data_IF_371004208063
#
_entry.id   IF_371004208063
#
_cell.length_a   1.000
_cell.length_b   1.000
_cell.length_c   1.000
_cell.angle_alpha   90.00
_cell.angle_beta   90.00
_cell.angle_gamma   90.00
#
_symmetry.space_group_name_H-M   'P 1'
#
loop_
_entity.id
_entity.type
_entity.pdbx_description
1 polymer ?
#
# COMPACT_ATOMS: atom_id res chain seq x y z
N UNK A 1 5.16 -29.49 -21.01
CA UNK A 1 5.42 -28.52 -20.40
C UNK A 1 3.92 -26.62 -20.34
N UNK A 2 3.63 -26.78 -19.54
CA UNK A 2 2.46 -26.27 -19.77
C UNK A 2 2.58 -24.58 -19.11
N UNK A 3 2.57 -23.63 -19.42
CA UNK A 3 3.55 -22.37 -19.30
C UNK A 3 2.38 -21.61 -18.49
N UNK A 4 1.16 -22.70 -17.32
CA UNK A 4 0.31 -22.09 -16.34
C UNK A 4 0.81 -22.18 -14.94
N UNK A 5 1.43 -22.50 -14.34
CA UNK A 5 1.79 -23.49 -12.92
C UNK A 5 2.31 -21.93 -12.44
N UNK A 6 2.87 -20.98 -12.65
CA UNK A 6 3.33 -20.00 -11.94
C UNK A 6 2.09 -18.25 -11.66
N UNK A 7 1.75 -18.15 -12.33
CA UNK A 7 0.47 -16.65 -12.49
C UNK A 7 -0.77 -16.99 -12.62
N UNK A 8 -1.70 -16.30 -11.55
CA UNK A 8 -2.77 -16.20 -11.09
C UNK A 8 -3.42 -14.52 -11.22
N UNK A 9 -4.54 -14.46 -11.74
CA UNK A 9 -5.67 -13.19 -11.36
C UNK A 9 -6.21 -13.36 -10.12
N UNK A 10 -6.14 -12.14 -9.38
CA UNK A 10 -6.61 -11.87 -8.39
C UNK A 10 -7.69 -10.30 -8.38
N UNK A 11 -8.99 -10.66 -7.86
CA UNK A 11 -9.60 -9.32 -7.83
C UNK A 11 -11.42 -9.28 -8.23
N UNK A 12 -11.70 -8.53 -8.01
CA UNK A 12 -13.32 -8.58 -8.76
C UNK A 12 -13.66 -7.12 -9.91
N UNK A 13 -12.44 -6.80 -10.30
CA UNK A 13 -12.55 -5.80 -11.22
C UNK A 13 -12.23 -6.49 -12.86
N UNK A 14 -12.70 -5.64 -14.23
CA UNK A 14 -12.50 -6.27 -15.53
C UNK A 14 -11.28 -6.79 -15.48
N UNK A 15 -11.08 -8.12 -15.81
CA UNK A 15 -9.86 -9.09 -16.49
C UNK A 15 -9.57 -8.37 -17.91
N UNK A 16 -8.12 -7.81 -18.72
CA UNK A 16 -7.93 -7.43 -19.68
C UNK A 16 -7.62 -8.81 -20.64
N UNK A 17 -7.69 -8.67 -21.22
CA UNK A 17 -7.44 -9.82 -22.42
C UNK A 17 -6.37 -10.74 -22.47
N UNK A 18 -5.49 -9.85 -22.05
CA UNK A 18 -3.88 -10.85 -21.97
C UNK A 18 -3.94 -11.93 -20.52
N UNK A 19 -5.00 -11.31 -20.12
CA UNK A 19 -5.04 -12.09 -18.35
C UNK A 19 -6.00 -13.22 -18.40
N UNK A 20 -7.28 -13.17 -19.94
CA UNK A 20 -8.23 -13.56 -19.69
C UNK A 20 -8.08 -15.64 -19.47
N UNK A 21 -6.92 -16.26 -20.06
CA UNK A 21 -7.14 -17.26 -19.51
C UNK A 21 -6.09 -17.82 -18.23
N UNK A 22 -6.32 -17.07 -17.53
CA UNK A 22 -5.28 -17.19 -16.83
C UNK A 22 -5.71 -17.56 -15.41
N UNK A 23 -6.00 -18.98 -14.36
CA UNK A 23 -6.69 -19.47 -13.29
C UNK A 23 -6.92 -17.93 -12.68
N UNK A 24 -7.87 -18.10 -11.65
CA UNK A 24 -8.50 -17.00 -10.53
C UNK A 24 -7.50 -17.52 -9.36
N UNK A 25 -7.28 -16.51 -8.65
CA UNK A 25 -7.12 -16.90 -7.40
C UNK A 25 -7.76 -16.57 -6.27
N UNK A 26 -8.18 -16.35 -5.14
CA UNK A 26 -8.87 -15.97 -4.20
C UNK A 26 -7.72 -15.52 -2.70
N UNK A 27 -7.99 -14.74 -2.22
CA UNK A 27 -7.41 -14.36 -0.99
C UNK A 27 -6.76 -15.49 -0.14
N UNK A 28 -7.65 -17.14 0.10
CA UNK A 28 -6.72 -17.78 0.62
C UNK A 28 -5.66 -19.07 0.10
N UNK A 29 -5.78 -19.20 -1.53
CA UNK A 29 -5.15 -19.74 -2.15
C UNK A 29 -4.12 -18.77 -2.89
N UNK A 30 -3.28 -17.52 -2.14
CA UNK A 30 -2.69 -16.54 -3.21
C UNK A 30 -1.07 -17.36 -3.02
N UNK A 31 -0.68 -18.14 -1.76
CA UNK A 31 0.68 -18.62 -1.34
C UNK A 31 0.65 -19.61 -2.84
N UNK A 32 0.04 -20.29 -2.96
CA UNK A 32 0.28 -21.60 -4.45
C UNK A 32 0.90 -20.74 -5.80
N UNK A 33 1.08 -19.48 -5.96
CA UNK A 33 1.37 -19.26 -7.80
C UNK A 33 2.84 -18.23 -7.08
N UNK A 34 3.42 -18.38 -7.94
CA UNK A 34 4.27 -17.28 -8.23
C UNK A 34 4.59 -15.88 -8.04
N UNK A 35 3.53 -15.88 -8.64
CA UNK A 35 3.24 -14.57 -9.23
C UNK A 35 1.46 -14.46 -9.40
N UNK A 36 1.18 -13.34 -8.88
CA UNK A 36 -0.56 -12.51 -8.83
C UNK A 36 -0.28 -11.20 -9.68
N UNK A 37 -1.68 -11.47 -10.94
CA UNK A 37 -1.88 -9.95 -11.34
C UNK A 37 -3.13 -9.43 -10.60
N UNK A 38 -3.31 -8.69 -9.87
CA UNK A 38 -4.38 -7.94 -9.15
C UNK A 38 -5.45 -6.80 -10.14
N UNK A 39 -6.25 -7.44 -10.50
CA UNK A 39 -6.90 -6.34 -11.59
C UNK A 39 -8.29 -5.97 -10.31
N UNK A 40 -7.95 -4.94 -10.11
CA UNK A 40 -8.55 -4.23 -8.98
C UNK A 40 -7.95 -2.49 -8.97
N UNK A 41 -8.51 -1.88 -7.88
CA UNK A 41 -8.24 -0.71 -7.24
C UNK A 41 -7.32 -0.62 -5.85
N UNK A 42 -6.99 0.23 -5.59
CA UNK A 42 -6.28 0.31 -4.67
C UNK A 42 -6.93 -0.57 -3.40
N UNK A 43 -8.02 -0.37 -3.39
CA UNK A 43 -8.48 -2.11 -1.82
C UNK A 43 -8.03 -3.19 -1.79
N UNK A 44 -8.18 -3.46 -3.17
CA UNK A 44 -8.04 -5.10 -3.60
C UNK A 44 -6.21 -4.83 -3.44
N UNK A 45 -5.17 -4.45 -3.73
CA UNK A 45 -3.81 -4.45 -4.13
C UNK A 45 -3.27 -4.81 -2.08
N UNK A 46 -4.28 -3.74 -1.75
CA UNK A 46 -3.94 -3.83 -0.09
C UNK A 46 -4.28 -4.99 0.22
N UNK A 47 -5.69 -5.36 -0.13
CA UNK A 47 -6.13 -6.54 0.62
C UNK A 47 -5.25 -7.97 0.33
N UNK A 48 -4.64 -7.98 -1.22
CA UNK A 48 -3.80 -9.15 -1.26
C UNK A 48 -2.60 -9.24 -0.81
N UNK A 49 -1.53 -7.89 -0.77
CA UNK A 49 -0.25 -7.60 -0.33
C UNK A 49 -0.24 -7.52 1.66
N UNK A 50 -1.88 -7.41 1.92
CA UNK A 50 -1.66 -7.53 3.69
C UNK A 50 -1.97 -9.02 3.98
N UNK A 51 -2.57 -9.71 3.25
CA UNK A 51 -2.56 -11.70 3.25
C UNK A 51 -1.70 -12.19 3.12
N UNK A 52 -0.78 -11.77 1.89
CA UNK A 52 0.82 -11.73 1.85
C UNK A 52 1.47 -11.59 3.25
N UNK A 53 1.61 -10.63 3.38
CA UNK A 53 2.03 -10.13 4.85
C UNK A 53 2.20 -11.39 6.12
N UNK A 54 0.78 -11.04 5.88
CA UNK A 54 -0.04 -12.30 7.06
C UNK A 54 0.98 -13.53 6.98
N UNK A 55 0.76 -13.95 5.88
CA UNK A 55 1.66 -15.35 5.83
C UNK A 55 2.91 -15.65 5.37
N UNK A 56 3.63 -14.46 5.39
CA UNK A 56 4.95 -14.44 5.63
C UNK A 56 5.28 -15.13 4.36
N UNK A 57 4.30 -14.66 3.69
CA UNK A 57 4.76 -15.13 1.46
C UNK A 57 5.23 -13.72 0.25
N UNK A 58 6.22 -13.12 1.00
CA UNK A 58 6.42 -11.78 0.65
C UNK A 58 7.37 -12.38 -0.83
N UNK A 59 7.81 -13.88 -1.03
CA UNK A 59 8.49 -14.04 -1.46
C UNK A 59 7.39 -14.32 -3.52
N UNK A 60 6.11 -14.03 -3.50
CA UNK A 60 5.13 -13.88 -4.03
C UNK A 60 5.37 -12.95 -5.15
N UNK A 61 5.26 -12.63 -6.45
CA UNK A 61 5.12 -11.08 -7.03
C UNK A 61 4.19 -10.86 -7.39
N UNK A 62 3.79 -9.90 -7.11
CA UNK A 62 2.30 -9.28 -7.34
C UNK A 62 2.59 -8.11 -8.25
N UNK A 63 1.70 -7.56 -9.04
CA UNK A 63 1.46 -6.75 -10.28
C UNK A 63 -0.07 -6.36 -9.88
N UNK A 64 0.00 -5.11 -10.07
CA UNK A 64 -1.76 -4.25 -10.43
C UNK A 64 -1.95 -3.95 -11.68
N UNK A 65 -3.01 -4.57 -12.33
CA UNK A 65 -3.48 -4.26 -13.80
C UNK A 65 -4.72 -3.70 -13.76
N UNK A 66 -4.94 -2.52 -14.49
CA UNK A 66 -6.01 -1.92 -14.57
C UNK A 66 -6.51 -2.14 -16.17
N UNK A 67 -5.84 -2.43 -17.18
CA UNK A 67 -5.68 -2.37 -18.34
C UNK A 67 -4.98 -2.95 -19.70
N UNK A 68 -4.99 -2.88 -20.98
CA UNK A 68 -4.23 -3.44 -21.53
C UNK A 68 -2.85 -3.69 -21.54
N UNK A 69 -2.26 -2.49 -21.56
CA UNK A 69 -0.56 -2.33 -21.70
C UNK A 69 -0.23 -2.56 -19.78
N UNK A 70 -0.49 -2.08 -18.90
CA UNK A 70 -0.02 -2.96 -17.84
C UNK A 70 -0.56 -4.18 -17.53
N UNK A 71 -1.17 -5.08 -17.77
CA UNK A 71 -2.19 -6.27 -18.08
C UNK A 71 -0.17 -6.82 -18.47
N UNK A 72 -0.02 -6.55 -20.30
CA UNK A 72 1.15 -6.91 -20.43
C UNK A 72 2.44 -6.74 -19.55
N UNK A 73 2.84 -5.88 -19.02
CA UNK A 73 3.85 -5.43 -18.04
C UNK A 73 4.01 -6.72 -16.79
N UNK A 74 2.75 -6.47 -16.65
CA UNK A 74 2.74 -7.50 -15.26
C UNK A 74 2.99 -9.19 -15.52
N UNK A 75 2.99 -9.35 -16.87
CA UNK A 75 3.09 -10.79 -17.16
C UNK A 75 4.45 -10.95 -17.38
N UNK A 76 5.34 -9.82 -17.80
CA UNK A 76 6.44 -9.83 -18.90
C UNK A 76 7.70 -9.02 -17.91
N UNK A 77 7.31 -7.78 -16.78
CA UNK A 77 8.10 -7.25 -16.25
C UNK A 77 8.84 -8.18 -14.69
N UNK A 78 10.37 -8.04 -15.16
CA UNK A 78 10.99 -8.76 -13.80
C UNK A 78 10.17 -7.80 -12.89
N UNK A 79 9.59 -8.84 -11.74
CA UNK A 79 10.22 -8.51 -10.30
C UNK A 79 10.92 -7.46 -9.84
N UNK A 80 10.47 -6.20 -8.45
CA UNK A 80 11.54 -5.79 -7.85
C UNK A 80 11.40 -5.33 -6.50
N UNK A 81 12.11 -6.00 -5.60
CA UNK A 81 11.71 -5.83 -4.32
C UNK A 81 11.86 -4.04 -3.84
N UNK A 82 10.31 -4.04 -2.99
CA UNK A 82 10.12 -2.93 -2.70
C UNK A 82 10.30 -2.99 -1.36
N UNK A 83 9.68 -1.61 -0.32
CA UNK A 83 9.34 -1.48 1.07
C UNK A 83 8.09 -1.78 0.83
N UNK A 84 7.55 -2.38 1.51
CA UNK A 84 5.91 -1.99 2.08
C UNK A 84 6.02 -1.80 3.59
N UNK A 85 4.74 -1.03 3.94
CA UNK A 85 4.68 -0.19 4.75
C UNK A 85 2.93 -0.31 5.54
N UNK A 86 3.03 -1.17 6.68
CA UNK A 86 1.65 -1.23 7.26
C UNK A 86 1.17 -0.50 8.57
N UNK A 87 0.06 -0.37 8.60
CA UNK A 87 -0.72 0.04 9.65
C UNK A 87 -0.41 -1.50 10.87
N UNK A 88 -0.69 -0.44 12.37
CA UNK A 88 -0.92 -1.03 13.37
C UNK A 88 -1.97 -2.64 13.07
N UNK A 89 -3.27 -2.43 12.43
CA UNK A 89 -4.17 -3.63 12.12
C UNK A 89 -3.31 -4.56 11.40
N UNK A 90 -2.17 -4.27 10.63
CA UNK A 90 -1.20 -5.23 9.44
C UNK A 90 -1.47 -5.00 8.21
N UNK A 91 -2.66 -4.16 7.88
CA UNK A 91 -3.18 -3.41 6.46
C UNK A 91 -2.12 -2.54 5.78
N UNK A 92 -1.59 -3.17 4.75
CA UNK A 92 -0.67 -2.58 3.65
C UNK A 92 -1.18 -1.75 3.45
N UNK A 93 -0.09 -0.10 3.08
CA UNK A 93 -0.48 1.07 2.84
C UNK A 93 0.08 0.67 0.97
N UNK A 94 -0.88 1.31 0.30
CA UNK A 94 -0.47 1.63 -1.05
C UNK A 94 -0.62 2.47 -2.13
N UNK A 95 -1.55 3.54 -1.12
CA UNK A 95 -1.33 4.97 -2.43
C UNK A 95 -1.41 5.99 -1.32
N UNK A 96 -2.32 6.08 -0.42
CA UNK A 96 -1.88 7.18 0.90
C UNK A 96 -2.58 6.84 2.04
N UNK A 97 -2.20 7.65 3.40
CA UNK A 97 -3.07 7.20 4.66
C UNK A 97 -2.93 8.42 5.35
N UNK A 98 -4.13 9.39 6.15
CA UNK A 98 -3.91 10.88 6.54
C UNK A 98 -4.74 10.44 7.66
N UNK A 99 -4.32 11.51 8.80
CA UNK A 99 -4.46 11.78 10.15
C UNK A 99 -5.22 13.05 10.18
N UNK A 100 -6.51 13.09 11.03
CA UNK A 100 -7.11 14.30 11.37
C UNK A 100 -7.69 13.92 12.20
N UNK A 101 -8.18 15.22 12.86
CA UNK A 101 -9.18 15.78 13.94
C UNK A 101 -10.25 14.81 13.57
N UNK A 102 -10.97 14.75 14.91
CA UNK A 102 -12.25 14.76 14.69
C UNK A 102 -13.44 15.40 14.29
N UNK A 103 -14.52 15.32 13.69
CA UNK A 103 -15.42 16.11 13.23
C UNK A 103 -14.64 17.80 12.45
N UNK A 104 -13.50 17.67 11.61
CA UNK A 104 -12.37 18.41 11.23
C UNK A 104 -11.98 19.75 11.86
N UNK A 105 -11.74 19.13 13.21
CA UNK A 105 -10.87 19.94 14.02
C UNK A 105 -9.49 19.54 13.58
N UNK A 106 -8.21 20.66 14.41
CA UNK A 106 -6.89 20.48 14.35
C UNK A 106 -6.64 18.87 15.09
N UNK A 107 -5.90 18.20 14.17
CA UNK A 107 -5.04 17.00 14.77
C UNK A 107 -4.27 17.06 16.43
N UNK A 108 -4.79 16.55 17.23
CA UNK A 108 -3.99 16.98 18.17
C UNK A 108 -3.03 15.94 18.85
N UNK A 109 -1.75 15.93 19.01
CA UNK A 109 -0.48 15.05 19.47
C UNK A 109 0.76 15.57 18.95
N UNK A 110 1.65 14.47 18.93
CA UNK A 110 2.38 14.73 18.25
C UNK A 110 2.84 13.72 16.91
N UNK A 111 3.66 13.62 15.98
CA UNK A 111 3.71 13.21 14.85
C UNK A 111 5.13 13.00 14.36
N UNK A 112 5.54 11.58 14.51
CA UNK A 112 7.28 11.68 14.04
C UNK A 112 7.33 10.79 13.26
N UNK A 113 8.24 10.76 12.11
CA UNK A 113 8.98 9.91 11.20
C UNK A 113 10.44 9.85 11.61
N UNK A 114 10.59 8.21 11.74
CA UNK A 114 11.73 7.86 12.40
C UNK A 114 12.04 8.39 13.70
N UNK A 115 13.25 9.80 13.97
CA UNK A 115 13.69 10.68 14.64
C UNK A 115 13.55 12.14 14.66
N UNK A 116 12.14 12.57 13.26
CA UNK A 116 11.90 13.69 12.69
C UNK A 116 11.29 14.02 13.34
N UNK A 117 10.81 14.92 14.16
CA UNK A 117 9.34 15.64 14.75
C UNK A 117 8.62 16.50 13.34
N UNK A 118 7.45 15.82 12.95
CA UNK A 118 6.66 16.67 11.98
C UNK A 118 6.13 17.61 12.56
N UNK A 119 5.05 17.36 13.53
CA UNK A 119 4.81 18.20 14.37
C UNK A 119 4.68 18.13 15.67
N UNK A 120 4.92 18.85 17.31
CA UNK A 120 4.09 18.66 18.25
C UNK A 120 3.00 19.73 18.41
N UNK A 121 2.01 19.27 19.21
CA UNK A 121 0.06 20.25 19.56
C UNK A 121 -0.26 20.18 18.90
N UNK A 122 -0.62 20.99 17.77
CA UNK A 122 -1.76 20.90 16.97
C UNK A 122 -1.20 21.26 15.20
N UNK A 123 -1.90 20.25 14.37
CA UNK A 123 -2.07 20.45 13.12
C UNK A 123 -3.03 20.14 12.23
N UNK A 124 -3.04 20.83 10.84
CA UNK A 124 -4.29 20.51 10.20
C UNK A 124 -4.92 18.70 9.88
N UNK A 125 -3.55 18.33 9.72
CA UNK A 125 -3.70 16.89 9.22
C UNK A 125 -2.34 16.32 9.11
N UNK A 126 -2.06 15.31 8.92
CA UNK A 126 -0.91 14.48 8.21
C UNK A 126 -0.81 13.59 7.28
N UNK A 127 -0.25 13.46 6.19
CA UNK A 127 -0.45 12.63 5.07
C UNK A 127 0.91 11.79 4.79
N UNK A 128 0.85 10.48 4.72
CA UNK A 128 1.89 9.14 4.66
C UNK A 128 1.60 8.41 3.50
N UNK A 129 2.74 8.34 2.73
CA UNK A 129 2.67 7.91 1.40
C UNK A 129 4.22 6.72 1.63
N UNK A 130 3.92 5.20 1.06
CA UNK A 130 4.52 4.54 1.09
C UNK A 130 5.45 4.95 -0.53
N UNK A 131 6.37 4.84 -0.46
CA UNK A 131 7.67 4.88 -1.43
C UNK A 131 8.07 3.63 -2.12
N UNK A 132 8.17 3.06 -3.34
CA UNK A 132 8.89 2.23 -3.90
C UNK A 132 10.74 2.08 -3.50
N UNK A 133 11.13 3.05 -2.66
CA UNK A 133 12.32 2.86 -2.34
C UNK A 133 12.75 3.14 -1.03
N UNK A 134 13.56 2.36 -0.20
CA UNK A 134 14.14 3.16 0.92
C UNK A 134 14.29 4.26 1.14
N UNK A 135 13.88 4.95 2.64
CA UNK A 135 13.53 4.17 3.74
C UNK A 135 12.15 3.42 3.94
N UNK A 136 11.29 4.05 2.87
CA UNK A 136 10.06 3.00 2.55
C UNK A 136 8.82 3.91 2.59
N UNK A 137 8.70 4.93 3.41
CA UNK A 137 7.52 6.15 3.08
C UNK A 137 8.09 7.57 3.24
N UNK A 138 7.20 8.32 3.16
CA UNK A 138 6.91 9.52 3.51
C UNK A 138 6.47 10.36 4.22
N UNK A 139 5.84 11.20 4.91
CA UNK A 139 5.23 11.89 5.44
C UNK A 139 5.04 13.68 5.61
N UNK A 140 3.96 14.20 5.94
CA UNK A 140 4.10 15.55 5.67
C UNK A 140 2.49 16.26 6.34
N UNK A 141 3.28 17.37 7.03
CA UNK A 141 2.36 18.34 7.58
C UNK A 141 0.92 18.64 6.66
N UNK A 142 0.04 18.53 6.34
CA UNK A 142 -1.00 19.22 5.55
C UNK A 142 -0.72 20.79 5.77
N UNK A 143 -1.31 21.42 4.74
CA UNK A 143 -1.45 23.33 5.00
C UNK A 143 -3.29 22.58 5.41
N UNK A 144 -4.01 23.82 5.72
CA UNK A 144 -5.32 24.13 5.38
C UNK A 144 -6.18 23.99 4.54
N UNK A 145 -5.31 23.81 3.48
CA UNK A 145 -5.87 23.60 2.20
C UNK A 145 -5.57 22.20 1.29
N UNK A 146 -5.53 21.17 2.69
CA UNK A 146 -5.03 19.74 2.38
C UNK A 146 -3.84 19.20 1.30
N UNK A 147 -3.26 20.33 1.64
CA UNK A 147 -1.75 20.44 0.89
C UNK A 147 -0.32 20.11 1.38
N UNK A 148 0.05 18.65 1.51
CA UNK A 148 1.80 18.64 1.87
C UNK A 148 2.13 19.91 1.97
N UNK A 149 3.20 20.33 3.13
CA UNK A 149 3.55 21.56 3.03
C UNK A 149 5.23 20.96 3.06
N UNK A 150 5.87 20.14 3.64
CA UNK A 150 7.01 19.50 3.52
C UNK A 150 7.05 18.17 3.85
N UNK A 151 8.01 17.36 2.74
CA UNK A 151 8.17 16.02 3.16
C UNK A 151 9.01 15.43 3.78
N UNK A 152 8.89 14.72 4.83
CA UNK A 152 10.12 13.77 5.52
C UNK A 152 9.87 12.06 4.82
N UNK A 153 10.93 11.72 4.40
CA UNK A 153 11.17 10.19 4.37
C UNK A 153 11.57 9.58 6.10
N UNK A 154 10.83 8.58 5.75
CA UNK A 154 11.48 7.38 7.32
C UNK A 154 11.41 6.14 6.79
N UNK A 155 11.39 5.00 7.90
CA UNK A 155 11.00 3.70 7.59
C UNK A 155 9.06 3.70 8.44
N UNK A 156 9.44 4.47 9.28
CA UNK A 156 8.38 4.63 10.75
C UNK A 156 7.25 5.89 10.50
N UNK A 157 6.25 5.97 10.41
CA UNK A 157 5.37 7.55 11.10
C UNK A 157 4.74 6.94 12.00
N UNK A 158 4.79 7.56 13.18
CA UNK A 158 3.71 7.43 14.15
C UNK A 158 2.99 8.39 14.54
N UNK A 159 1.71 8.87 15.16
CA UNK A 159 0.93 9.43 16.17
C UNK A 159 0.96 9.22 17.48
N UNK A 160 1.49 9.72 18.14
CA UNK A 160 0.95 9.73 19.81
C UNK A 160 0.10 11.30 20.27
N UNK A 161 -1.38 10.35 20.47
CA UNK A 161 -2.86 11.19 21.12
C UNK A 161 -2.34 11.62 22.13
N UNK A 162 -2.64 12.69 22.88
CA UNK A 162 -3.03 12.54 24.09
C UNK A 162 -4.44 12.07 24.52
N UNK A 163 -4.23 11.35 25.87
CA UNK A 163 -5.38 10.19 26.42
C UNK A 163 -6.79 11.16 26.32
N UNK A 164 -7.67 11.00 25.70
CA UNK A 164 -9.26 11.39 25.88
C UNK A 164 -9.33 11.74 27.94
N UNK A 165 -9.61 13.20 27.85
CA UNK A 165 -10.25 13.63 29.50
C UNK A 165 -11.52 12.98 29.68
#
# INVERSE_FOLDING_TARGET
>A
MTTSDGVAVVGTGPVPRPLRNLPKADLDDLAIHRRLVVTGGEAELAAVLSALLRADRLDVEVAAATGQWSARRALRAAARRVPLIRDETGTVLVSAAQWHGLDGAPLQGEAIVDDVVLFDGEASGVRVEPTTNMPGLRASVLSDRGRPRRWVAGRAAQLGTPAPR
#
